data_IF_382365407674
#
_entry.id   IF_382365407674
#
_cell.length_a   1.000
_cell.length_b   1.000
_cell.length_c   1.000
_cell.angle_alpha   90.00
_cell.angle_beta   90.00
_cell.angle_gamma   90.00
#
_symmetry.space_group_name_H-M   'P 1'
#
loop_
_entity.id
_entity.type
_entity.pdbx_description
1 polymer ?
#
# COMPACT_ATOMS: atom_id res chain seq x y z
N UNK A 1 -11.99 -40.18 -25.71
CA UNK A 1 -11.69 -39.67 -23.90
C UNK A 1 -10.61 -38.53 -23.74
N UNK A 2 -9.67 -39.89 -24.08
CA UNK A 2 -8.16 -38.58 -23.46
C UNK A 2 -8.18 -37.16 -23.69
N UNK A 3 -8.60 -36.85 -25.19
CA UNK A 3 -8.13 -35.37 -25.45
C UNK A 3 -9.14 -34.78 -24.86
N UNK A 4 -10.72 -35.10 -23.87
CA UNK A 4 -11.23 -33.62 -23.20
C UNK A 4 -10.58 -33.80 -22.08
N UNK A 5 -10.27 -34.70 -21.51
CA UNK A 5 -9.31 -34.76 -20.14
C UNK A 5 -8.09 -34.03 -20.31
N UNK A 6 -7.18 -33.84 -21.52
CA UNK A 6 -6.18 -32.90 -21.82
C UNK A 6 -6.68 -31.20 -22.15
N UNK A 7 -7.76 -31.06 -22.24
CA UNK A 7 -8.39 -29.72 -22.82
C UNK A 7 -8.93 -29.52 -21.56
N UNK A 8 -9.61 -30.13 -20.58
CA UNK A 8 -9.55 -29.53 -19.42
C UNK A 8 -8.74 -29.19 -18.30
N UNK A 9 -7.62 -30.01 -18.27
CA UNK A 9 -6.20 -29.87 -17.36
C UNK A 9 -5.48 -28.25 -18.31
N UNK A 10 -5.85 -28.11 -19.64
CA UNK A 10 -5.03 -27.03 -20.08
C UNK A 10 -5.48 -25.95 -19.81
N UNK A 11 -7.29 -25.85 -19.75
CA UNK A 11 -7.70 -24.59 -19.41
C UNK A 11 -7.15 -24.28 -17.49
N UNK A 12 -7.70 -25.30 -17.02
CA UNK A 12 -7.30 -25.22 -15.51
C UNK A 12 -5.83 -24.83 -15.01
N UNK A 13 -4.90 -25.27 -16.30
CA UNK A 13 -3.65 -24.76 -16.09
C UNK A 13 -3.57 -22.94 -16.30
N UNK A 14 -4.22 -22.86 -18.01
CA UNK A 14 -3.82 -21.15 -17.69
C UNK A 14 -5.18 -20.37 -16.88
N UNK A 15 -6.19 -20.59 -16.54
CA UNK A 15 -6.81 -20.27 -15.28
C UNK A 15 -5.92 -19.88 -13.90
N UNK A 16 -5.21 -20.89 -13.50
CA UNK A 16 -4.22 -20.76 -12.76
C UNK A 16 -3.03 -19.57 -13.06
N UNK A 17 -2.70 -19.70 -13.90
CA UNK A 17 -1.32 -18.57 -14.75
C UNK A 17 -2.42 -17.48 -14.85
N UNK A 18 -3.46 -17.01 -15.05
CA UNK A 18 -4.28 -16.10 -15.30
C UNK A 18 -4.39 -15.40 -13.64
N UNK A 19 -4.57 -15.76 -12.98
CA UNK A 19 -5.16 -15.93 -11.54
C UNK A 19 -3.43 -15.09 -10.24
N UNK A 20 -2.60 -15.75 -10.96
CA UNK A 20 -1.41 -16.01 -10.59
C UNK A 20 -0.56 -14.30 -11.09
N UNK A 21 -1.18 -14.24 -12.31
CA UNK A 21 -0.52 -12.89 -13.06
C UNK A 21 -1.35 -12.20 -12.26
N UNK A 22 -2.55 -11.64 -12.25
CA UNK A 22 -3.73 -10.56 -11.84
C UNK A 22 -2.94 -10.53 -9.95
N UNK A 23 -2.75 -11.67 -9.48
CA UNK A 23 -2.00 -11.43 -8.33
C UNK A 23 -0.75 -10.49 -8.21
N UNK A 24 0.11 -11.08 -8.60
CA UNK A 24 1.27 -10.71 -9.12
C UNK A 24 1.65 -9.18 -9.69
N UNK A 25 0.49 -8.85 -10.36
CA UNK A 25 0.87 -7.29 -11.11
C UNK A 25 -0.09 -6.43 -9.36
N UNK A 26 -1.03 -6.64 -9.20
CA UNK A 26 -1.63 -6.03 -8.11
C UNK A 26 -1.15 -5.78 -6.79
N UNK A 27 -0.48 -6.89 -6.14
CA UNK A 27 0.33 -6.83 -4.81
C UNK A 27 1.56 -6.42 -5.37
N UNK A 28 2.38 -6.56 -6.65
CA UNK A 28 3.79 -6.03 -6.68
C UNK A 28 4.11 -4.93 -7.60
N UNK A 29 3.48 -5.17 -9.35
CA UNK A 29 3.85 -4.45 -10.07
C UNK A 29 3.45 -3.32 -10.19
N UNK A 30 2.01 -2.98 -9.88
CA UNK A 30 1.11 -2.13 -9.85
C UNK A 30 2.09 -0.50 -9.15
N UNK A 31 2.69 -1.12 -8.20
CA UNK A 31 3.26 0.38 -7.18
C UNK A 31 4.47 0.60 -8.10
N UNK A 32 5.05 -0.20 -8.92
CA UNK A 32 6.24 0.15 -9.22
C UNK A 32 5.79 0.96 -11.19
N UNK A 33 4.88 0.45 -11.40
CA UNK A 33 4.70 0.85 -12.91
C UNK A 33 4.23 2.42 -12.58
N UNK A 34 3.10 2.57 -11.89
CA UNK A 34 2.86 4.30 -11.01
C UNK A 34 3.87 4.71 -10.83
N UNK A 35 4.96 4.29 -9.98
CA UNK A 35 5.93 5.20 -9.64
C UNK A 35 6.88 5.74 -10.46
N UNK A 36 7.37 5.16 -11.75
CA UNK A 36 7.08 5.43 -13.07
C UNK A 36 6.60 6.78 -13.89
N UNK A 37 5.17 7.45 -13.42
CA UNK A 37 4.62 8.46 -14.14
C UNK A 37 5.14 9.24 -13.51
N UNK A 38 5.74 9.27 -11.98
CA UNK A 38 5.90 10.26 -10.73
C UNK A 38 7.14 11.30 -11.73
N UNK A 39 6.87 12.79 -11.62
CA UNK A 39 7.66 14.01 -12.09
C UNK A 39 9.25 13.25 -11.68
N UNK A 40 10.07 13.90 -11.94
CA UNK A 40 11.73 14.17 -11.32
C UNK A 40 11.25 15.44 -10.50
N UNK A 41 12.07 14.59 -9.18
CA UNK A 41 12.09 15.80 -8.12
C UNK A 41 13.35 17.28 -8.82
N UNK A 42 14.22 16.81 -9.42
CA UNK A 42 15.37 17.78 -9.95
C UNK A 42 15.23 18.30 -11.20
N UNK A 43 14.82 19.44 -11.69
CA UNK A 43 14.74 20.53 -12.75
C UNK A 43 15.80 21.56 -12.76
N UNK A 44 16.50 21.44 -13.75
CA UNK A 44 17.33 22.93 -14.41
C UNK A 44 18.60 22.69 -13.21
N UNK A 45 19.47 24.02 -13.07
CA UNK A 45 20.21 24.30 -11.90
C UNK A 45 19.76 24.82 -10.87
N UNK A 46 19.43 23.46 -10.06
CA UNK A 46 19.43 23.54 -8.54
C UNK A 46 20.35 23.30 -7.38
N UNK A 47 20.53 24.31 -6.67
CA UNK A 47 22.06 24.64 -6.16
C UNK A 47 21.60 23.73 -4.69
N UNK A 48 20.00 23.67 -4.03
CA UNK A 48 19.43 23.43 -3.16
C UNK A 48 18.35 22.92 -3.25
N UNK A 49 17.93 21.86 -3.04
CA UNK A 49 16.44 21.00 -3.14
C UNK A 49 15.37 20.94 -1.75
N UNK A 50 14.89 21.34 -1.48
CA UNK A 50 14.24 20.84 0.39
C UNK A 50 12.80 20.58 -0.90
N UNK A 51 12.65 19.42 0.31
CA UNK A 51 11.30 18.48 -0.52
C UNK A 51 10.32 18.19 0.74
N UNK A 52 9.30 18.82 0.85
CA UNK A 52 8.31 18.40 1.49
C UNK A 52 7.35 16.94 1.25
N UNK A 53 6.99 16.02 1.99
CA UNK A 53 5.68 15.24 1.48
C UNK A 53 4.93 15.16 2.50
N UNK A 54 3.54 15.55 1.71
CA UNK A 54 2.35 15.26 2.58
C UNK A 54 1.83 14.34 2.38
N UNK A 55 1.06 13.60 3.60
CA UNK A 55 0.51 12.03 3.61
C UNK A 55 -0.90 12.87 4.49
N UNK A 56 -2.19 12.41 3.59
CA UNK A 56 -3.47 13.15 3.88
C UNK A 56 -3.83 11.30 3.91
N UNK A 57 -4.80 11.13 4.81
CA UNK A 57 -5.99 10.69 4.71
C UNK A 57 -5.76 8.66 4.63
N UNK A 58 -4.55 8.40 6.07
CA UNK A 58 -4.09 7.16 5.92
C UNK A 58 -5.06 5.99 6.36
N UNK A 59 -6.05 6.68 7.59
CA UNK A 59 -7.12 5.63 7.64
C UNK A 59 -7.07 4.76 8.57
N UNK A 60 -5.75 4.36 9.19
CA UNK A 60 -5.81 2.81 9.44
C UNK A 60 -6.98 2.30 9.99
N UNK A 61 -7.47 1.08 10.04
CA UNK A 61 -8.64 0.44 9.96
C UNK A 61 -8.50 -0.25 11.45
N UNK A 62 -9.30 0.41 12.26
CA UNK A 62 -9.58 -0.54 13.90
C UNK A 62 -10.05 -1.88 14.28
N UNK A 63 -9.92 -2.15 15.06
CA UNK A 63 -10.29 -3.36 15.74
C UNK A 63 -11.77 -3.91 15.31
N UNK A 64 -12.58 -3.34 15.86
CA UNK A 64 -14.12 -3.32 15.93
C UNK A 64 -15.19 -3.96 14.45
N UNK A 65 -15.09 -3.09 13.80
CA UNK A 65 -15.85 -2.88 12.45
C UNK A 65 -15.14 -3.74 11.26
N UNK A 66 -13.66 -4.02 11.05
CA UNK A 66 -12.87 -4.70 9.86
C UNK A 66 -12.89 -5.79 10.35
N UNK A 67 -12.83 -6.68 9.94
CA UNK A 67 -12.07 -8.50 9.70
C UNK A 67 -10.40 -8.19 9.61
N UNK A 68 -10.22 -8.99 10.34
CA UNK A 68 -8.30 -8.76 10.37
C UNK A 68 -7.37 -9.07 9.00
N UNK A 69 -7.91 -9.74 7.95
CA UNK A 69 -7.51 -9.87 6.75
C UNK A 69 -7.57 -8.09 6.18
N UNK A 70 -9.10 -7.49 6.07
CA UNK A 70 -9.16 -6.22 5.63
C UNK A 70 -8.11 -5.38 6.14
N UNK A 71 -7.78 -5.43 7.83
CA UNK A 71 -6.84 -4.56 8.55
C UNK A 71 -5.36 -5.16 7.63
N UNK A 72 -4.94 -6.20 7.85
CA UNK A 72 -3.43 -7.00 6.81
C UNK A 72 -3.78 -6.18 5.94
N UNK A 73 -4.72 -6.00 4.80
CA UNK A 73 -4.43 -5.81 3.40
C UNK A 73 -4.21 -4.31 3.53
N UNK A 74 -4.75 -3.23 3.99
CA UNK A 74 -4.95 -2.13 4.04
C UNK A 74 -3.43 -1.76 4.73
N UNK A 75 -2.98 -2.26 6.01
CA UNK A 75 -1.86 -1.84 6.43
C UNK A 75 -0.65 -2.20 5.13
N UNK A 76 -1.08 -2.96 4.50
CA UNK A 76 -0.07 -3.63 3.40
C UNK A 76 0.10 -2.43 2.20
N UNK A 77 -0.91 -2.03 2.06
CA UNK A 77 -0.99 -0.77 0.97
C UNK A 77 -0.53 -0.11 1.21
N UNK A 78 -0.48 0.33 2.54
CA UNK A 78 -0.57 1.75 3.23
C UNK A 78 1.15 2.14 3.15
N UNK A 79 1.80 0.88 3.42
CA UNK A 79 2.85 0.79 3.91
C UNK A 79 4.08 0.57 2.26
N UNK A 80 3.29 -0.04 1.64
CA UNK A 80 3.98 -0.25 0.08
C UNK A 80 3.78 0.96 -0.85
N UNK A 81 2.78 1.74 -0.37
CA UNK A 81 2.57 3.13 -0.96
C UNK A 81 3.22 4.03 -0.77
N UNK A 82 3.32 4.07 0.64
CA UNK A 82 4.03 5.18 1.48
C UNK A 82 5.63 5.13 1.15
N UNK A 83 6.14 3.80 1.17
CA UNK A 83 7.36 3.44 0.88
C UNK A 83 8.22 3.67 -0.28
N UNK A 84 7.33 3.58 -1.26
CA UNK A 84 7.55 3.87 -2.74
C UNK A 84 7.75 5.15 -3.00
N UNK A 85 6.18 6.00 -2.61
CA UNK A 85 6.82 7.43 -2.43
C UNK A 85 7.92 8.25 -1.77
N UNK A 86 8.19 7.67 -0.58
CA UNK A 86 9.44 8.05 -0.10
C UNK A 86 10.90 7.91 -0.66
N UNK A 87 10.61 6.46 -1.33
CA UNK A 87 11.61 6.16 -2.51
C UNK A 87 11.78 7.27 -3.34
N UNK A 88 10.86 7.76 -3.77
CA UNK A 88 10.90 8.31 -5.08
C UNK A 88 11.42 9.94 -4.60
N UNK A 89 10.54 10.63 -3.30
CA UNK A 89 10.96 11.89 -3.33
C UNK A 89 11.85 12.04 -2.14
N UNK A 90 12.55 11.43 -1.50
CA UNK A 90 13.57 11.31 -0.33
C UNK A 90 12.96 12.95 0.01
N UNK A 91 12.19 12.71 0.66
CA UNK A 91 11.88 14.16 1.44
C UNK A 91 12.62 14.51 2.79
N UNK A 92 12.92 15.73 2.85
CA UNK A 92 13.41 16.40 4.49
C UNK A 92 12.25 16.34 5.44
N UNK A 93 10.88 16.74 5.40
CA UNK A 93 9.69 16.37 6.37
C UNK A 93 9.13 15.90 5.40
N UNK A 94 7.98 15.06 6.71
CA UNK A 94 7.12 14.63 6.39
C UNK A 94 5.50 15.15 7.24
N UNK A 95 4.64 15.47 6.41
CA UNK A 95 3.64 15.93 6.73
C UNK A 95 2.19 15.47 7.35
N UNK A 96 1.94 14.73 8.12
CA UNK A 96 0.34 13.84 8.17
C UNK A 96 -0.79 15.07 8.26
N UNK A 97 -1.81 15.30 7.31
CA UNK A 97 -2.40 16.19 6.97
C UNK A 97 -4.02 15.80 7.98
N UNK A 98 -4.29 14.48 8.90
CA UNK A 98 -5.27 14.10 9.36
C UNK A 98 -5.69 12.99 8.55
N UNK A 99 -6.88 12.05 9.59
CA UNK A 99 -7.77 11.10 9.29
C UNK A 99 -6.52 9.58 9.52
N UNK A 100 -6.12 9.92 10.74
CA UNK A 100 -4.59 8.95 10.93
C UNK A 100 -5.58 7.62 11.14
N UNK A 101 -6.52 7.58 11.66
CA UNK A 101 -7.46 6.21 12.48
C UNK A 101 -8.61 5.67 11.92
N UNK A 102 -9.56 5.24 11.58
CA UNK A 102 -11.27 4.80 11.13
C UNK A 102 -11.28 5.00 12.48
N UNK A 103 -11.35 4.71 13.79
CA UNK A 103 -11.76 4.00 15.07
C UNK A 103 -11.31 4.49 16.15
N UNK A 104 -10.04 5.70 15.92
CA UNK A 104 -9.48 6.69 17.23
C UNK A 104 -10.33 6.76 17.78
N UNK A 105 -11.83 7.57 17.28
CA UNK A 105 -12.75 8.49 18.31
C UNK A 105 -13.70 7.35 19.18
N UNK A 106 -13.48 5.91 19.12
CA UNK A 106 -14.17 5.12 19.61
C UNK A 106 -13.20 4.06 20.83
N UNK A 107 -12.33 3.92 20.01
CA UNK A 107 -11.27 3.10 20.68
C UNK A 107 -10.89 3.52 22.32
N UNK A 108 -10.80 1.74 23.18
CA UNK A 108 -10.28 2.54 24.71
C UNK A 108 -8.79 2.67 24.55
N UNK A 109 -8.33 3.44 25.48
CA UNK A 109 -6.96 3.74 25.09
C UNK A 109 -5.97 2.54 25.40
N UNK A 110 -6.28 1.17 25.34
CA UNK A 110 -5.38 0.39 24.97
C UNK A 110 -5.09 -0.18 23.45
N UNK A 111 -6.88 0.04 22.43
CA UNK A 111 -7.20 0.16 21.53
C UNK A 111 -6.07 0.97 20.91
N UNK A 112 -6.35 2.59 21.06
CA UNK A 112 -5.66 3.48 20.50
C UNK A 112 -4.68 3.34 20.87
N UNK A 113 -3.50 2.89 21.99
CA UNK A 113 -2.53 2.58 22.06
C UNK A 113 -1.78 1.45 20.83
N UNK A 114 -2.64 0.07 20.93
CA UNK A 114 -2.51 -0.91 19.63
C UNK A 114 -2.34 0.17 17.99
N UNK A 115 -3.47 0.86 17.73
CA UNK A 115 -3.51 1.44 16.70
C UNK A 115 -2.49 2.63 16.42
N UNK A 116 -1.86 3.25 17.30
CA UNK A 116 -0.77 4.38 17.04
C UNK A 116 0.47 3.51 17.09
N UNK A 117 0.83 2.77 17.89
CA UNK A 117 1.92 1.38 17.24
C UNK A 117 1.67 0.51 15.86
N UNK A 118 0.69 0.51 15.50
CA UNK A 118 0.68 0.25 14.21
C UNK A 118 0.75 1.04 12.96
N UNK A 119 0.58 2.05 12.99
CA UNK A 119 0.51 3.54 12.71
C UNK A 119 1.94 3.37 12.38
N UNK A 120 2.68 3.88 13.37
CA UNK A 120 3.91 4.02 13.58
C UNK A 120 4.95 2.78 12.72
N UNK A 121 4.76 1.52 13.08
CA UNK A 121 5.33 0.41 11.87
C UNK A 121 4.99 0.67 10.97
N UNK A 122 3.72 1.33 10.06
CA UNK A 122 3.48 1.73 8.60
C UNK A 122 3.74 2.80 8.08
N UNK A 123 4.63 3.56 8.94
CA UNK A 123 4.97 4.85 8.28
C UNK A 123 6.60 5.25 8.94
N UNK A 124 7.06 4.15 8.81
CA UNK A 124 8.61 4.12 9.53
C UNK A 124 9.61 4.51 8.03
#
# INVERSE_FOLDING_TARGET
MSLFCSHRRNIFRLTVLIIGGILLFNEYLVYFFFSLTWPKMACGNIDKLHSVMLVADPQILGEKSEPFIARWDNDRYLRRSFATALRHVEPELIIFLGDLMDEGSIATDEEYQRYFQRFKEIFQ
#
